data_IF_071028019918
#
_entry.id   IF_071028019918
#
_cell.length_a   1.000
_cell.length_b   1.000
_cell.length_c   1.000
_cell.angle_alpha   90.00
_cell.angle_beta   90.00
_cell.angle_gamma   90.00
#
_symmetry.space_group_name_H-M   'P 1'
#
loop_
_entity.id
_entity.type
_entity.pdbx_description
1 polymer ?
#
# COMPACT_ATOMS: atom_id res chain seq x y z
N UNK A 1 -8.53 -3.63 13.68
CA UNK A 1 -8.53 -4.27 12.59
C UNK A 1 -7.49 -4.78 11.46
N UNK A 2 -7.14 -3.02 10.99
CA UNK A 2 -6.32 -3.00 9.96
C UNK A 2 -4.47 -4.14 9.56
N UNK A 3 -3.98 -3.78 10.64
CA UNK A 3 -2.64 -4.27 10.75
C UNK A 3 -2.50 -5.57 10.93
N UNK A 4 -3.35 -6.35 10.98
CA UNK A 4 -3.13 -8.61 11.31
C UNK A 4 -3.78 -8.56 9.38
N UNK A 5 -4.80 -8.11 9.20
CA UNK A 5 -4.68 -8.59 7.55
C UNK A 5 -3.62 -8.03 7.01
N UNK A 6 -2.70 -7.44 7.17
CA UNK A 6 -1.84 -6.62 5.67
C UNK A 6 -1.19 -8.13 6.06
N UNK A 7 -0.74 -8.67 7.08
CA UNK A 7 0.45 -9.35 7.50
C UNK A 7 0.08 -10.77 7.33
N UNK A 8 -1.09 -10.91 7.67
CA UNK A 8 -1.68 -12.48 6.87
C UNK A 8 -1.82 -12.44 5.78
N UNK A 9 -2.17 -11.32 4.38
CA UNK A 9 -1.56 -10.70 3.41
C UNK A 9 -0.62 -11.31 3.07
N UNK A 10 0.67 -10.89 3.39
CA UNK A 10 1.89 -10.90 3.06
C UNK A 10 2.51 -12.44 3.20
N UNK A 11 1.79 -13.02 4.24
CA UNK A 11 1.96 -14.50 4.62
C UNK A 11 1.79 -15.47 2.85
N UNK A 12 0.45 -15.08 3.08
CA UNK A 12 -0.08 -15.50 1.84
C UNK A 12 0.12 -15.18 0.33
N UNK A 13 0.77 -14.53 -0.16
CA UNK A 13 1.62 -13.83 -1.13
C UNK A 13 3.02 -14.11 -0.97
N UNK A 14 3.31 -14.81 -0.28
CA UNK A 14 5.32 -14.75 -0.11
C UNK A 14 6.09 -13.76 0.95
N UNK A 15 5.26 -13.44 1.21
CA UNK A 15 6.24 -12.34 1.86
C UNK A 15 5.89 -10.89 1.17
N UNK A 16 6.54 -9.95 2.22
CA UNK A 16 6.17 -8.23 2.06
C UNK A 16 7.22 -8.15 0.75
N UNK A 17 8.07 -8.59 -0.10
CA UNK A 17 8.87 -8.27 -1.01
C UNK A 17 7.98 -8.83 -2.28
N UNK A 18 7.24 -9.91 -2.31
CA UNK A 18 6.55 -10.27 -3.64
C UNK A 18 5.50 -9.18 -3.27
N UNK A 19 4.53 -9.44 -1.96
CA UNK A 19 3.35 -8.20 -1.94
C UNK A 19 3.47 -6.70 -2.36
N UNK A 20 5.46 -6.12 -2.14
CA UNK A 20 5.71 -5.00 -2.67
C UNK A 20 5.72 -4.87 -4.65
N UNK A 21 6.12 -5.74 -4.93
CA UNK A 21 6.85 -6.18 -6.33
C UNK A 21 4.99 -5.98 -7.00
N UNK A 22 4.31 -6.92 -6.90
CA UNK A 22 2.72 -7.23 -7.13
C UNK A 22 1.88 -5.79 -6.86
N UNK A 23 1.98 -4.92 -5.91
CA UNK A 23 1.83 -3.47 -6.03
C UNK A 23 1.85 -2.10 -6.84
N UNK A 24 3.36 -2.24 -6.71
CA UNK A 24 4.51 -1.44 -7.24
C UNK A 24 4.72 -1.97 -8.74
N UNK A 25 5.46 -1.31 -9.50
CA UNK A 25 6.35 -1.88 -10.98
C UNK A 25 6.93 -1.35 -9.87
N UNK A 26 8.63 -2.18 -10.20
CA UNK A 26 9.54 -1.91 -9.72
C UNK A 26 10.84 -2.59 -10.52
N UNK A 27 11.97 -2.11 -10.53
CA UNK A 27 12.87 -2.83 -11.34
C UNK A 27 13.15 -4.20 -10.81
N UNK A 28 14.20 -5.31 -11.68
CA UNK A 28 14.26 -6.47 -11.39
C UNK A 28 15.37 -6.61 -10.67
N UNK A 29 16.38 -5.31 -10.35
CA UNK A 29 17.21 -5.56 -9.22
C UNK A 29 17.26 -4.68 -8.20
N UNK A 30 15.47 -4.40 -7.87
CA UNK A 30 14.95 -3.47 -6.93
C UNK A 30 14.94 -4.97 -5.77
N UNK A 31 15.29 -4.46 -4.45
CA UNK A 31 14.80 -5.37 -3.25
C UNK A 31 14.19 -4.18 -2.23
N UNK A 32 13.16 -5.24 -1.47
CA UNK A 32 12.84 -4.50 -0.30
C UNK A 32 13.61 -4.31 0.85
N UNK A 33 13.63 -3.15 1.53
CA UNK A 33 14.62 -3.48 2.65
C UNK A 33 13.92 -3.17 4.10
N UNK A 34 12.67 -2.49 4.58
CA UNK A 34 11.77 -2.47 5.56
C UNK A 34 10.21 -1.95 5.44
N UNK A 35 10.11 -2.29 6.01
CA UNK A 35 8.02 -2.14 6.14
C UNK A 35 7.87 -1.35 7.22
N UNK A 36 7.13 -0.27 7.18
CA UNK A 36 6.58 0.32 8.17
C UNK A 36 5.17 0.50 8.07
N UNK A 37 4.25 0.75 9.48
CA UNK A 37 2.67 0.75 9.33
C UNK A 37 2.77 2.52 9.99
N UNK A 38 2.34 3.22 9.05
CA UNK A 38 2.34 4.43 8.82
C UNK A 38 0.83 5.16 8.52
N UNK A 39 0.64 6.52 8.71
CA UNK A 39 -0.23 7.38 8.60
C UNK A 39 0.41 8.25 7.40
N UNK A 40 -0.57 8.33 6.28
CA UNK A 40 -0.18 9.43 4.79
C UNK A 40 -1.24 10.77 6.02
N UNK A 41 -0.51 12.00 5.96
CA UNK A 41 -1.56 13.10 6.12
C UNK A 41 -1.97 13.65 5.05
N UNK A 42 -3.39 13.89 4.50
CA UNK A 42 -4.06 14.36 3.85
C UNK A 42 -4.93 15.33 4.15
N UNK A 43 -5.51 16.37 3.03
CA UNK A 43 -5.94 17.52 3.46
C UNK A 43 -8.06 16.86 3.71
N UNK A 44 -7.94 15.51 3.77
CA UNK A 44 -9.14 15.01 4.35
C UNK A 44 -9.03 13.97 5.80
N UNK A 45 -7.70 14.13 5.88
CA UNK A 45 -7.36 13.47 7.33
C UNK A 45 -6.40 12.20 7.24
N UNK A 46 -5.76 11.95 7.81
CA UNK A 46 -4.83 10.45 8.12
C UNK A 46 -5.42 9.15 7.70
N UNK A 47 -4.81 8.74 6.31
CA UNK A 47 -5.02 7.53 5.99
C UNK A 47 -3.91 6.33 6.12
N UNK A 48 -4.31 5.63 6.92
CA UNK A 48 -3.74 4.07 7.16
C UNK A 48 -3.12 3.23 6.30
N UNK A 49 -1.85 3.34 6.25
CA UNK A 49 -1.12 2.14 5.50
C UNK A 49 -0.20 2.05 5.48
N UNK A 50 0.87 1.18 4.74
CA UNK A 50 2.10 0.85 4.75
C UNK A 50 3.33 1.12 4.21
N UNK A 51 4.61 1.88 4.36
CA UNK A 51 5.09 2.56 3.65
C UNK A 51 6.30 1.51 3.34
N UNK A 52 6.68 1.37 1.83
CA UNK A 52 8.10 0.04 1.46
C UNK A 52 9.08 1.17 1.48
N UNK A 53 10.07 0.80 1.95
CA UNK A 53 11.34 1.17 1.36
C UNK A 53 12.29 0.37 1.15
N UNK A 54 12.32 0.58 -0.43
CA UNK A 54 13.53 -0.41 -1.34
C UNK A 54 14.92 0.08 -1.34
N UNK A 55 15.51 -0.68 -2.17
CA UNK A 55 17.05 0.49 -2.46
C UNK A 55 16.53 1.21 -3.57
N UNK A 56 15.78 1.60 -3.98
CA UNK A 56 15.11 2.36 -4.83
C UNK A 56 14.27 3.66 -5.01
N UNK A 57 13.23 2.80 -4.48
CA UNK A 57 12.02 3.52 -4.14
C UNK A 57 11.50 3.64 -2.71
N UNK A 58 10.84 4.98 -2.22
CA UNK A 58 9.63 4.89 -1.07
C UNK A 58 8.75 4.82 -1.65
N UNK A 59 7.41 3.87 -0.94
CA UNK A 59 6.33 3.70 -1.65
C UNK A 59 5.04 3.82 -0.73
N UNK A 60 4.02 4.48 -0.72
CA UNK A 60 2.74 3.67 0.04
C UNK A 60 2.06 3.36 -0.42
N UNK A 61 1.12 2.53 0.62
CA UNK A 61 -0.51 1.87 -0.17
C UNK A 61 -1.25 2.12 1.31
N UNK A 62 -2.51 2.33 1.09
CA UNK A 62 -3.04 2.30 1.98
C UNK A 62 -3.77 0.82 2.49
N UNK A 63 -3.71 0.65 3.84
CA UNK A 63 -4.74 -1.09 4.51
C UNK A 63 -5.73 -1.22 3.87
N UNK A 64 -6.78 -0.29 3.37
CA UNK A 64 -7.84 -0.71 2.25
C UNK A 64 -8.16 -0.08 1.63
N UNK A 65 -8.77 -0.44 0.44
CA UNK A 65 -9.08 1.35 -0.61
C UNK A 65 -10.12 2.38 0.51
N UNK A 66 -9.91 3.03 -0.34
CA UNK A 66 -10.85 3.92 0.23
C UNK A 66 -11.71 4.48 -1.35
N UNK A 67 -13.03 5.22 -0.72
CA UNK A 67 -13.88 5.41 -1.65
C UNK A 67 -13.90 6.81 -2.10
N UNK A 68 -14.53 6.96 -3.52
CA UNK A 68 -14.40 8.22 -4.00
C UNK A 68 -15.34 8.55 -4.98
N UNK A 69 -15.55 9.34 -5.43
CA UNK A 69 -16.65 9.65 -6.45
C UNK A 69 -16.13 9.80 -8.06
N UNK A 70 -16.45 8.92 -8.56
CA UNK A 70 -15.86 8.99 -10.26
C UNK A 70 -16.20 10.47 -10.87
N UNK A 71 -15.68 10.51 -12.04
CA UNK A 71 -16.30 11.49 -13.00
C UNK A 71 -17.53 11.37 -13.67
N UNK A 72 -17.86 9.63 -13.83
CA UNK A 72 -19.37 9.07 -13.72
C UNK A 72 -20.66 9.55 -12.83
N UNK A 73 -19.86 9.94 -11.53
CA UNK A 73 -20.81 10.07 -10.50
C UNK A 73 -21.15 8.99 -9.83
N UNK A 74 -20.53 8.02 -10.42
CA UNK A 74 -20.61 6.44 -9.50
C UNK A 74 -19.50 6.31 -8.06
N UNK A 75 -19.66 5.71 -7.18
CA UNK A 75 -19.28 5.99 -5.73
C UNK A 75 -18.26 4.50 -6.73
N UNK A 76 -16.75 4.63 -6.35
CA UNK A 76 -15.76 3.78 -6.65
C UNK A 76 -14.72 3.60 -5.38
N UNK A 77 -14.47 2.28 -4.88
CA UNK A 77 -13.13 2.43 -4.33
C UNK A 77 -11.77 2.22 -4.80
N UNK A 78 -10.89 2.33 -4.52
CA UNK A 78 -9.14 2.28 -4.84
C UNK A 78 -8.17 2.34 -3.49
N UNK A 79 -7.11 1.69 -3.83
CA UNK A 79 -6.05 1.62 -3.02
C UNK A 79 -5.54 3.23 -3.36
N UNK A 80 -5.05 4.01 -2.31
CA UNK A 80 -4.27 5.14 -1.99
C UNK A 80 -2.57 4.81 -2.29
N UNK A 81 -2.12 5.17 -3.46
CA UNK A 81 -0.78 5.29 -3.10
C UNK A 81 -0.02 5.94 -4.02
#
# INVERSE_FOLDING_TARGET
>A
MGKMNLTVKAISEGGFESLYKQIFTTYPNEKLKKTFACYLSTTTGPVAGTLYLSNIHIAFCSDRPLSFTAPSGQETWSYYK
#
